data_IF_209163985465
#
_entry.id   IF_209163985465
#
_cell.length_a   1.000
_cell.length_b   1.000
_cell.length_c   1.000
_cell.angle_alpha   90.00
_cell.angle_beta   90.00
_cell.angle_gamma   90.00
#
_symmetry.space_group_name_H-M   'P 1'
#
loop_
_entity.id
_entity.type
_entity.pdbx_description
1 polymer ?
#
# COMPACT_ATOMS: atom_id res chain seq x y z
N UNK A 1 -113.14 5.20 -69.84
CA UNK A 1 -112.62 3.99 -69.70
C UNK A 1 -111.96 3.22 -68.85
N UNK A 2 -112.95 2.40 -67.87
CA UNK A 2 -112.17 1.62 -66.77
C UNK A 2 -111.05 1.66 -65.79
N UNK A 3 -111.54 1.70 -64.40
CA UNK A 3 -111.27 1.57 -63.29
C UNK A 3 -110.63 0.40 -63.01
N UNK A 4 -109.13 0.60 -62.10
CA UNK A 4 -109.42 -0.86 -61.56
C UNK A 4 -108.51 -0.03 -60.39
N UNK A 5 -108.55 -0.73 -59.13
CA UNK A 5 -107.73 -0.06 -57.82
C UNK A 5 -106.92 -0.97 -57.29
N UNK A 6 -106.45 -0.88 -56.23
CA UNK A 6 -105.98 -1.77 -55.10
C UNK A 6 -104.61 -0.82 -54.22
N UNK A 7 -104.45 0.18 -53.31
CA UNK A 7 -104.19 -0.64 -52.13
C UNK A 7 -102.66 -1.09 -51.74
N UNK A 8 -101.93 -0.50 -50.93
CA UNK A 8 -101.72 0.46 -49.42
C UNK A 8 -100.15 0.65 -49.22
N UNK A 9 -99.87 1.45 -48.75
CA UNK A 9 -98.94 1.76 -47.84
C UNK A 9 -97.36 1.80 -47.53
N UNK A 10 -96.86 3.03 -47.42
CA UNK A 10 -95.82 2.84 -46.38
C UNK A 10 -94.81 4.29 -46.07
N UNK A 11 -95.04 4.70 -45.19
CA UNK A 11 -93.71 5.65 -45.15
C UNK A 11 -93.55 6.22 -43.64
N UNK A 12 -92.39 6.22 -43.28
CA UNK A 12 -91.26 6.87 -42.74
C UNK A 12 -91.30 6.64 -41.08
N UNK A 13 -90.80 6.56 -39.89
CA UNK A 13 -88.70 6.40 -39.90
C UNK A 13 -88.75 5.92 -38.98
N UNK A 14 -87.03 5.43 -38.20
CA UNK A 14 -86.61 5.42 -36.87
C UNK A 14 -85.28 5.80 -37.18
N UNK A 15 -84.77 6.27 -35.88
CA UNK A 15 -83.70 6.48 -35.50
C UNK A 15 -83.01 4.64 -35.02
N UNK A 16 -81.35 4.88 -35.33
CA UNK A 16 -80.90 4.52 -34.17
C UNK A 16 -79.59 3.48 -34.35
N UNK A 17 -78.66 4.00 -34.10
CA UNK A 17 -77.18 2.76 -33.33
C UNK A 17 -76.23 1.77 -34.66
N UNK A 18 -75.40 3.35 -34.62
CA UNK A 18 -74.27 2.77 -35.19
C UNK A 18 -72.63 3.48 -34.11
N UNK A 19 -73.04 2.91 -33.29
CA UNK A 19 -71.45 3.05 -32.21
C UNK A 19 -70.79 1.92 -31.71
N UNK A 20 -70.74 1.11 -32.31
CA UNK A 20 -69.72 0.02 -31.35
C UNK A 20 -68.76 -0.56 -32.11
N UNK A 21 -68.32 -0.22 -33.00
CA UNK A 21 -67.25 -0.64 -33.90
C UNK A 21 -65.67 -0.29 -33.93
N UNK A 22 -65.43 1.22 -32.96
CA UNK A 22 -64.34 1.32 -33.37
C UNK A 22 -63.39 1.41 -32.20
N UNK A 23 -63.96 0.22 -31.54
CA UNK A 23 -62.84 0.29 -29.92
C UNK A 23 -61.83 -0.63 -30.41
N UNK A 24 -62.26 -2.05 -30.90
CA UNK A 24 -62.06 -3.15 -31.06
C UNK A 24 -60.34 -3.55 -31.50
N UNK A 25 -60.37 -2.42 -32.48
CA UNK A 25 -58.80 -2.47 -33.16
C UNK A 25 -57.65 -1.40 -33.05
N UNK A 26 -58.32 -0.04 -31.77
CA UNK A 26 -56.97 0.51 -31.66
C UNK A 26 -57.13 -0.49 -30.17
N UNK A 27 -57.44 -1.63 -29.83
CA UNK A 27 -56.74 -2.01 -28.28
C UNK A 27 -55.35 -3.22 -29.11
N UNK A 28 -55.60 -3.44 -29.66
CA UNK A 28 -54.65 -4.11 -31.06
C UNK A 28 -53.13 -3.80 -31.26
N UNK A 29 -53.17 -2.96 -31.37
CA UNK A 29 -51.94 -1.90 -32.26
C UNK A 29 -51.08 -1.14 -30.64
N UNK A 30 -52.05 -1.01 -29.47
CA UNK A 30 -51.53 -0.69 -27.96
C UNK A 30 -51.04 -2.02 -27.26
N UNK A 31 -51.40 -3.27 -27.71
CA UNK A 31 -50.96 -4.42 -27.50
C UNK A 31 -49.84 -4.62 -27.86
N UNK A 32 -49.60 -4.72 -29.19
CA UNK A 32 -48.17 -5.22 -29.45
C UNK A 32 -46.50 -4.16 -29.16
N UNK A 33 -47.51 -2.67 -29.00
CA UNK A 33 -46.36 -1.81 -29.27
C UNK A 33 -45.45 -1.96 -27.65
N UNK A 34 -46.72 -2.65 -26.50
CA UNK A 34 -46.61 -2.48 -25.13
C UNK A 34 -45.44 -4.21 -25.35
N UNK A 35 -45.67 -4.87 -25.62
CA UNK A 35 -44.89 -6.44 -25.71
C UNK A 35 -43.67 -5.92 -26.68
N UNK A 36 -43.57 -5.14 -27.59
CA UNK A 36 -41.97 -5.17 -28.46
C UNK A 36 -41.65 -4.25 -27.21
N UNK A 37 -41.78 -3.36 -26.60
CA UNK A 37 -41.47 -2.46 -25.60
C UNK A 37 -40.81 -3.04 -24.51
N UNK A 38 -41.57 -4.41 -23.73
CA UNK A 38 -41.08 -5.27 -23.05
C UNK A 38 -39.77 -6.16 -23.54
N UNK A 39 -40.10 -6.89 -24.84
CA UNK A 39 -38.86 -7.38 -25.45
C UNK A 39 -37.60 -6.52 -25.57
N UNK A 40 -37.77 -5.21 -26.00
CA UNK A 40 -36.34 -4.75 -26.07
C UNK A 40 -35.79 -4.36 -24.62
N UNK A 41 -36.73 -4.31 -23.60
CA UNK A 41 -35.77 -3.86 -22.15
C UNK A 41 -35.58 -4.94 -21.63
N UNK A 42 -36.11 -6.22 -22.11
CA UNK A 42 -35.18 -7.43 -21.74
C UNK A 42 -34.27 -7.85 -22.26
N UNK A 43 -33.84 -7.39 -23.78
CA UNK A 43 -32.87 -6.88 -24.05
C UNK A 43 -31.68 -6.52 -23.82
N UNK A 44 -31.87 -5.32 -23.38
CA UNK A 44 -31.06 -4.57 -22.80
C UNK A 44 -30.62 -4.34 -21.73
N UNK A 45 -31.17 -5.10 -20.52
CA UNK A 45 -31.09 -5.96 -18.85
C UNK A 45 -29.84 -7.05 -19.23
N UNK A 46 -29.98 -7.76 -20.57
CA UNK A 46 -29.25 -8.58 -20.81
C UNK A 46 -28.08 -8.55 -20.68
N UNK A 47 -28.19 -7.24 -22.09
CA UNK A 47 -26.82 -6.38 -22.77
C UNK A 47 -25.72 -5.96 -21.54
N UNK A 48 -26.68 -5.65 -20.33
CA UNK A 48 -26.41 -4.85 -18.97
C UNK A 48 -25.63 -6.26 -18.31
N UNK A 49 -26.35 -6.97 -18.16
CA UNK A 49 -25.78 -8.11 -16.90
C UNK A 49 -24.40 -8.72 -18.17
N UNK A 50 -24.52 -8.73 -19.30
CA UNK A 50 -23.43 -9.44 -20.00
C UNK A 50 -21.95 -8.39 -20.02
N UNK A 51 -22.54 -7.41 -20.24
CA UNK A 51 -21.23 -6.01 -19.58
C UNK A 51 -20.85 -6.49 -18.59
N UNK A 52 -21.86 -6.93 -17.24
CA UNK A 52 -21.54 -7.00 -16.06
C UNK A 52 -20.33 -8.17 -15.58
N UNK A 53 -21.04 -9.03 -16.22
CA UNK A 53 -19.98 -10.36 -15.92
C UNK A 53 -18.85 -10.24 -17.22
N UNK A 54 -18.72 -9.36 -18.16
CA UNK A 54 -17.62 -9.49 -18.40
C UNK A 54 -16.71 -8.53 -17.76
N UNK A 55 -16.86 -7.18 -17.30
CA UNK A 55 -16.29 -6.08 -16.57
C UNK A 55 -16.12 -7.27 -15.17
N UNK A 56 -17.02 -8.28 -14.88
CA UNK A 56 -16.43 -9.14 -13.74
C UNK A 56 -15.12 -10.08 -13.87
N UNK A 57 -15.37 -10.60 -14.91
CA UNK A 57 -13.86 -11.69 -15.72
C UNK A 57 -13.05 -10.79 -15.54
N UNK A 58 -13.01 -9.08 -16.33
CA UNK A 58 -11.99 -8.33 -16.45
C UNK A 58 -10.95 -8.29 -15.29
N UNK A 59 -11.96 -7.47 -14.25
CA UNK A 59 -11.81 -7.70 -12.62
C UNK A 59 -10.99 -9.04 -12.24
N UNK A 60 -11.20 -10.12 -12.68
CA UNK A 60 -11.06 -11.48 -11.87
C UNK A 60 -9.65 -11.77 -12.43
N UNK A 61 -9.57 -11.29 -13.85
CA UNK A 61 -8.18 -11.23 -14.50
C UNK A 61 -7.22 -10.19 -14.37
N UNK A 62 -7.22 -9.57 -14.09
CA UNK A 62 -6.25 -8.34 -13.19
C UNK A 62 -6.18 -8.75 -11.67
N UNK A 63 -7.04 -9.20 -10.85
CA UNK A 63 -6.97 -10.11 -9.81
C UNK A 63 -5.85 -11.47 -9.89
N UNK A 64 -6.10 -11.97 -11.19
CA UNK A 64 -5.32 -13.20 -11.38
C UNK A 64 -3.56 -12.97 -12.05
N UNK A 65 -3.57 -11.72 -12.36
CA UNK A 65 -2.35 -11.67 -12.94
C UNK A 65 -1.46 -10.20 -12.04
N UNK A 66 -2.24 -9.91 -11.09
CA UNK A 66 -1.85 -9.13 -9.50
C UNK A 66 -1.28 -10.51 -8.96
N UNK A 67 -2.01 -11.34 -8.87
CA UNK A 67 -1.43 -13.16 -7.54
C UNK A 67 -0.06 -13.03 -8.45
N UNK A 68 -0.18 -13.35 -9.66
CA UNK A 68 0.94 -14.09 -10.42
C UNK A 68 2.04 -12.90 -10.65
N UNK A 69 2.52 -11.64 -10.08
CA UNK A 69 3.14 -10.78 -9.83
C UNK A 69 3.95 -10.14 -8.71
N UNK A 70 3.34 -11.25 -7.61
CA UNK A 70 4.00 -11.32 -6.54
C UNK A 70 5.73 -11.39 -6.38
N UNK A 71 6.69 -10.38 -6.38
CA UNK A 71 8.13 -10.38 -6.47
C UNK A 71 8.11 -11.03 -5.03
N UNK A 72 8.86 -12.16 -4.54
CA UNK A 72 9.37 -13.16 -3.58
C UNK A 72 10.65 -12.36 -2.99
N UNK A 73 10.30 -11.50 -1.70
CA UNK A 73 10.83 -10.81 -0.94
C UNK A 73 12.13 -11.22 -0.85
N UNK A 74 12.70 -12.58 -0.79
CA UNK A 74 13.92 -13.34 -0.26
C UNK A 74 15.01 -13.74 -1.32
N UNK A 75 14.34 -13.13 -2.36
CA UNK A 75 15.45 -13.33 -4.05
C UNK A 75 16.12 -11.91 -3.88
N UNK A 76 16.18 -10.71 -3.65
CA UNK A 76 16.70 -10.11 -3.54
C UNK A 76 18.23 -9.86 -2.04
N UNK A 77 17.47 -9.96 -1.18
CA UNK A 77 18.27 -10.07 0.31
C UNK A 77 19.45 -11.69 0.12
N UNK A 78 19.53 -12.90 -0.57
CA UNK A 78 20.30 -13.66 -1.45
C UNK A 78 20.83 -12.90 -2.13
N UNK A 79 20.55 -12.38 -3.45
CA UNK A 79 21.47 -11.63 -4.56
C UNK A 79 22.18 -10.61 -3.64
N UNK A 80 21.86 -10.09 -2.94
CA UNK A 80 23.05 -8.74 -2.15
C UNK A 80 23.72 -9.69 -1.15
N UNK A 81 23.41 -10.51 -0.58
CA UNK A 81 24.09 -11.30 0.19
C UNK A 81 25.40 -12.10 -0.11
N UNK A 82 24.85 -12.93 -1.38
CA UNK A 82 26.02 -13.92 -2.28
C UNK A 82 26.88 -12.48 -2.68
N UNK A 83 26.74 -11.37 -3.23
CA UNK A 83 27.51 -10.10 -3.70
C UNK A 83 28.25 -9.96 -2.66
N UNK A 84 27.85 -9.82 -1.31
CA UNK A 84 28.51 -9.10 -0.54
C UNK A 84 29.72 -10.14 0.20
N UNK A 85 29.69 -11.28 -0.10
CA UNK A 85 30.66 -12.39 0.49
C UNK A 85 31.37 -12.79 -1.31
N UNK A 86 31.33 -12.55 -2.02
CA UNK A 86 32.38 -12.65 -3.26
C UNK A 86 32.89 -11.12 -2.96
N UNK A 87 32.22 -10.23 -2.93
CA UNK A 87 33.61 -9.04 -2.44
C UNK A 87 34.18 -9.13 -1.27
N UNK A 88 33.72 -9.63 -0.35
CA UNK A 88 34.40 -9.87 1.13
C UNK A 88 35.76 -10.95 0.91
N UNK A 89 35.74 -11.81 0.05
CA UNK A 89 36.50 -12.91 -0.42
C UNK A 89 37.38 -12.41 -1.68
N UNK A 90 36.97 -11.66 -2.50
CA UNK A 90 37.79 -11.11 -3.22
C UNK A 90 38.67 -9.81 -2.77
N UNK A 91 38.19 -9.13 -1.37
CA UNK A 91 39.06 -8.47 -0.58
C UNK A 91 40.25 -9.43 -0.03
N UNK A 92 40.28 -9.84 0.74
CA UNK A 92 40.64 -11.10 1.14
C UNK A 92 42.10 -10.81 1.76
N UNK A 93 42.93 -10.77 1.06
CA UNK A 93 44.04 -10.39 0.95
C UNK A 93 44.41 -8.83 1.41
N UNK A 94 43.91 -8.19 0.62
CA UNK A 94 44.09 -6.68 0.76
C UNK A 94 43.68 -5.98 2.49
N UNK A 95 42.84 -6.28 2.78
CA UNK A 95 42.21 -5.81 4.10
C UNK A 95 42.69 -6.45 5.59
N UNK A 96 43.69 -5.67 6.37
CA UNK A 96 44.53 -6.01 7.32
C UNK A 96 43.72 -6.75 8.49
N UNK A 97 44.59 -7.73 9.05
CA UNK A 97 43.84 -8.65 10.07
C UNK A 97 42.98 -8.40 11.21
N UNK A 98 43.24 -7.12 11.70
CA UNK A 98 42.57 -6.20 12.32
C UNK A 98 41.78 -5.10 11.93
N UNK A 99 40.34 -5.04 11.74
CA UNK A 99 39.81 -4.00 11.51
C UNK A 99 38.59 -3.05 12.47
N UNK A 100 38.45 -1.59 12.08
CA UNK A 100 37.70 -1.57 13.15
C UNK A 100 35.89 -1.49 12.72
N UNK A 101 35.52 -1.80 14.05
CA UNK A 101 34.00 -1.97 14.70
C UNK A 101 33.47 -0.95 14.98
N UNK A 102 34.11 0.14 16.03
CA UNK A 102 33.35 1.18 16.49
C UNK A 102 34.24 2.40 15.86
N UNK A 103 33.54 3.78 15.79
CA UNK A 103 34.38 4.91 15.77
C UNK A 103 33.61 5.79 16.64
N UNK A 104 35.18 6.99 16.95
CA UNK A 104 35.02 8.02 18.02
C UNK A 104 33.76 8.89 16.71
N UNK A 105 33.14 10.22 18.18
CA UNK A 105 32.21 10.79 17.04
C UNK A 105 33.45 11.71 16.10
N UNK A 106 34.40 11.84 16.22
CA UNK A 106 35.38 12.45 15.21
C UNK A 106 35.75 11.67 14.12
N UNK A 107 34.84 10.86 13.69
CA UNK A 107 35.29 9.90 12.80
C UNK A 107 36.38 8.45 12.94
N UNK A 108 37.16 8.74 13.79
CA UNK A 108 38.77 7.84 14.38
C UNK A 108 38.06 6.70 14.89
N UNK A 109 38.91 5.48 14.31
CA UNK A 109 38.59 4.10 14.80
C UNK A 109 38.94 4.01 16.30
N UNK A 110 38.09 3.59 17.30
CA UNK A 110 37.99 3.33 18.54
C UNK A 110 38.60 2.14 19.07
N UNK A 111 37.16 1.23 18.55
CA UNK A 111 37.64 -0.70 18.84
C UNK A 111 38.20 -1.14 17.37
N UNK A 112 38.71 -2.02 18.02
CA UNK A 112 39.34 -3.47 16.65
C UNK A 112 38.64 -4.51 16.73
N UNK A 113 38.43 -5.33 16.26
CA UNK A 113 37.99 -6.53 15.87
C UNK A 113 39.20 -7.09 15.19
N UNK A 114 38.46 -8.58 14.47
CA UNK A 114 39.13 -9.27 13.34
C UNK A 114 39.00 -9.35 12.23
N UNK A 115 39.56 -9.77 10.84
CA UNK A 115 38.87 -9.11 9.66
C UNK A 115 37.40 -10.08 9.20
N UNK A 116 37.59 -11.12 9.67
CA UNK A 116 36.32 -12.05 9.37
C UNK A 116 35.25 -11.04 9.98
N UNK A 117 35.27 -11.38 10.88
CA UNK A 117 34.10 -10.34 11.78
C UNK A 117 33.26 -9.05 10.93
N UNK A 118 34.71 -8.18 10.61
CA UNK A 118 34.09 -6.90 9.60
C UNK A 118 33.78 -7.62 8.47
N UNK A 119 34.53 -8.05 7.74
CA UNK A 119 34.04 -8.78 6.49
C UNK A 119 32.88 -9.67 6.24
N UNK A 120 32.43 -9.89 7.12
CA UNK A 120 31.31 -11.48 7.18
C UNK A 120 29.91 -10.76 8.18
N UNK A 121 30.21 -9.88 8.82
CA UNK A 121 29.06 -9.65 9.38
C UNK A 121 27.95 -8.91 8.95
N UNK A 122 28.66 -8.16 8.06
CA UNK A 122 27.37 -7.12 7.34
C UNK A 122 26.44 -8.41 5.92
N UNK A 123 26.97 -9.14 5.75
CA UNK A 123 26.23 -10.43 4.60
C UNK A 123 25.58 -11.32 5.61
N UNK A 124 26.50 -11.80 6.74
CA UNK A 124 25.24 -12.10 7.79
C UNK A 124 24.00 -11.74 8.02
N UNK A 125 24.10 -10.61 8.23
CA UNK A 125 22.77 -9.67 9.01
C UNK A 125 22.16 -9.40 7.76
N UNK A 126 22.41 -9.21 6.39
CA UNK A 126 21.84 -9.07 5.19
C UNK A 126 20.94 -10.11 4.60
N UNK A 127 20.98 -11.32 5.46
CA UNK A 127 20.27 -12.45 5.40
C UNK A 127 19.25 -12.86 6.78
N UNK A 128 20.10 -12.87 7.89
CA UNK A 128 19.41 -13.35 8.86
C UNK A 128 17.95 -11.95 9.26
N UNK A 129 17.93 -10.76 9.36
CA UNK A 129 16.88 -9.65 9.35
C UNK A 129 15.88 -9.81 8.57
N UNK A 130 16.31 -10.29 7.37
CA UNK A 130 14.92 -9.86 6.32
C UNK A 130 14.48 -11.67 6.51
N UNK A 131 15.21 -12.31 6.72
CA UNK A 131 14.61 -13.50 7.08
C UNK A 131 13.53 -13.87 8.34
N UNK A 132 14.06 -13.22 9.37
CA UNK A 132 13.44 -12.98 10.17
C UNK A 132 12.14 -12.14 10.05
N UNK A 133 12.17 -10.91 9.44
CA UNK A 133 10.88 -10.30 9.39
C UNK A 133 10.29 -11.04 8.27
N UNK A 134 10.61 -12.24 7.24
CA UNK A 134 9.93 -13.07 6.02
C UNK A 134 8.74 -14.18 7.24
N UNK A 135 9.59 -14.65 8.16
CA UNK A 135 9.09 -15.29 8.89
C UNK A 135 7.93 -14.67 9.60
N UNK A 136 8.21 -13.79 9.99
CA UNK A 136 7.13 -13.02 10.79
C UNK A 136 5.74 -12.69 10.03
N UNK A 137 6.25 -12.33 8.71
CA UNK A 137 4.89 -11.99 7.79
C UNK A 137 4.32 -13.21 6.95
N UNK A 138 5.06 -14.58 7.09
CA UNK A 138 4.61 -15.99 7.37
C UNK A 138 3.45 -15.87 8.37
N UNK A 139 3.79 -16.18 9.45
CA UNK A 139 2.55 -16.19 10.50
C UNK A 139 1.10 -15.28 11.09
N UNK A 140 1.48 -14.14 10.32
CA UNK A 140 0.39 -13.26 10.04
C UNK A 140 -0.17 -13.37 9.00
N UNK A 141 -1.56 -14.09 8.93
CA UNK A 141 -2.67 -14.23 7.91
C UNK A 141 -3.33 -13.02 7.07
N UNK A 142 -3.29 -12.02 7.79
CA UNK A 142 -3.40 -10.31 7.27
C UNK A 142 -2.53 -9.90 5.84
N UNK A 143 -0.84 -10.04 6.28
CA UNK A 143 -0.30 -9.85 5.39
C UNK A 143 -0.09 -11.08 4.29
N UNK A 144 -0.15 -11.99 4.92
CA UNK A 144 -0.71 -13.17 3.66
C UNK A 144 -1.74 -13.08 2.47
N UNK A 145 -2.76 -12.12 2.78
CA UNK A 145 -4.07 -12.14 2.21
C UNK A 145 -4.16 -10.67 1.54
N UNK A 146 -2.79 -9.44 1.74
CA UNK A 146 -2.88 -8.52 0.62
C UNK A 146 -2.57 -8.48 -0.80
N UNK A 147 -3.28 -7.70 -1.34
CA UNK A 147 -2.76 -8.05 -2.70
C UNK A 147 -2.63 -7.23 -3.35
N UNK A 148 -2.12 -6.92 -4.67
CA UNK A 148 -1.61 -5.76 -5.28
C UNK A 148 -0.41 -5.15 -4.98
N UNK A 149 -0.54 -3.78 -4.87
CA UNK A 149 0.37 -2.62 -4.16
C UNK A 149 1.18 -2.97 -2.73
N UNK A 150 -0.08 -3.12 -1.55
CA UNK A 150 0.03 -3.21 -0.56
C UNK A 150 1.20 -4.84 -0.37
N UNK A 151 0.87 -5.81 -1.06
CA UNK A 151 1.84 -6.90 -0.98
C UNK A 151 3.06 -6.20 -1.66
N UNK A 152 3.17 -5.89 -2.41
CA UNK A 152 4.96 -5.13 -3.16
C UNK A 152 5.22 -4.31 -2.17
N UNK A 153 4.60 -3.45 -0.88
CA UNK A 153 4.93 -2.39 0.24
C UNK A 153 5.58 -3.30 0.94
N UNK A 154 4.95 -4.81 1.57
CA UNK A 154 4.94 -5.31 2.62
C UNK A 154 6.57 -5.96 1.77
N UNK A 155 6.43 -6.72 0.66
CA UNK A 155 7.63 -7.40 0.23
C UNK A 155 9.00 -6.36 0.27
N UNK A 156 8.76 -5.34 -0.06
CA UNK A 156 10.22 -4.62 -0.08
C UNK A 156 10.82 -3.75 0.98
N UNK A 157 9.30 -3.66 2.09
CA UNK A 157 10.09 -3.46 3.62
C UNK A 157 10.96 -4.50 4.14
N UNK A 158 10.46 -6.06 4.17
CA UNK A 158 11.08 -7.32 4.41
C UNK A 158 12.87 -7.10 3.42
N UNK A 159 12.78 -6.57 2.17
CA UNK A 159 14.09 -6.41 1.82
C UNK A 159 14.59 -5.34 1.87
N UNK A 160 14.41 -4.39 2.71
CA UNK A 160 14.75 -2.92 2.31
C UNK A 160 16.30 -3.43 3.56
N UNK A 161 16.36 -4.51 5.32
CA UNK A 161 17.27 -4.27 6.10
C UNK A 161 18.48 -4.54 4.75
N UNK A 162 18.35 -5.25 4.09
CA UNK A 162 19.08 -5.83 2.76
C UNK A 162 20.03 -5.52 2.16
N UNK A 163 18.78 -4.41 1.51
CA UNK A 163 19.27 -3.09 0.68
C UNK A 163 20.33 -2.05 1.73
N UNK A 164 19.87 -1.60 2.25
CA UNK A 164 20.67 -0.82 3.44
C UNK A 164 21.92 -1.28 3.77
N UNK A 165 22.10 -2.49 4.58
CA UNK A 165 23.51 -3.22 4.83
C UNK A 165 24.11 -2.95 3.53
N UNK A 166 24.01 -3.75 2.64
CA UNK A 166 24.27 -3.75 1.09
C UNK A 166 25.27 -2.28 0.79
N UNK A 167 24.24 -1.42 0.27
CA UNK A 167 24.69 0.12 0.37
C UNK A 167 25.57 0.50 1.25
N UNK A 168 25.28 0.43 2.42
CA UNK A 168 26.12 1.00 3.52
C UNK A 168 27.45 -0.06 3.53
N UNK A 169 27.27 -1.09 3.74
CA UNK A 169 28.85 -2.37 2.95
C UNK A 169 29.76 -2.00 2.02
N UNK A 170 28.94 -1.20 0.92
CA UNK A 170 30.01 -1.06 -0.25
C UNK A 170 30.49 0.56 -0.11
N UNK A 171 29.36 1.05 0.33
CA UNK A 171 29.81 2.86 0.23
C UNK A 171 30.64 3.63 1.31
N UNK A 172 30.44 2.98 2.32
CA UNK A 172 30.82 3.60 4.05
C UNK A 172 32.05 2.71 4.68
N UNK A 173 31.64 1.38 4.74
CA UNK A 173 32.38 0.24 5.47
C UNK A 173 33.46 -0.45 4.52
N UNK A 174 33.98 -0.98 3.47
CA UNK A 174 34.79 -1.24 2.88
C UNK A 174 35.68 -0.24 2.31
N UNK A 175 35.57 0.94 2.08
CA UNK A 175 36.14 2.16 1.35
C UNK A 175 36.65 2.51 3.11
N UNK A 176 36.30 2.42 4.41
CA UNK A 176 36.94 2.96 5.51
C UNK A 176 37.97 1.81 5.97
N UNK A 177 37.93 0.45 5.44
CA UNK A 177 38.59 -0.83 6.29
C UNK A 177 40.04 -0.72 5.25
N UNK A 178 39.67 -0.28 3.69
CA UNK A 178 40.69 -0.12 2.50
C UNK A 178 41.65 1.32 2.86
N UNK A 179 40.97 1.96 3.06
CA UNK A 179 41.94 3.39 3.38
C UNK A 179 42.71 3.12 4.57
N UNK A 180 44.12 3.46 4.68
CA UNK A 180 45.21 3.93 5.21
C UNK A 180 44.62 4.76 7.04
N UNK A 181 44.25 5.53 6.96
CA UNK A 181 43.90 6.05 7.93
C UNK A 181 42.80 5.94 8.68
N UNK A 182 41.50 4.81 8.21
CA UNK A 182 40.58 3.34 8.97
C UNK A 182 39.21 4.82 9.06
N UNK A 183 39.18 5.92 9.09
CA UNK A 183 38.48 6.81 9.50
C UNK A 183 37.05 6.45 8.73
N UNK A 184 35.85 6.82 9.62
CA UNK A 184 34.79 6.77 8.87
C UNK A 184 34.44 7.35 7.91
N UNK A 185 33.40 7.10 7.21
CA UNK A 185 32.63 8.11 6.17
C UNK A 185 30.98 8.61 6.78
N UNK A 186 31.43 9.44 7.65
CA UNK A 186 29.54 10.15 7.69
C UNK A 186 28.88 10.34 6.38
N UNK A 187 29.30 11.14 5.52
CA UNK A 187 28.29 11.53 4.64
C UNK A 187 27.94 10.53 3.94
N UNK A 188 28.06 8.91 3.37
CA UNK A 188 27.51 8.08 2.73
C UNK A 188 26.82 7.61 3.81
N UNK A 189 27.39 7.05 4.75
CA UNK A 189 26.35 6.33 5.56
C UNK A 189 25.13 7.18 5.97
N UNK A 190 25.20 8.58 6.28
CA UNK A 190 23.76 9.65 6.65
C UNK A 190 22.99 9.39 5.72
N UNK A 191 23.55 9.72 4.47
CA UNK A 191 22.93 9.86 3.26
C UNK A 191 22.44 8.36 2.44
N UNK A 192 23.20 6.74 3.39
CA UNK A 192 22.12 6.09 3.24
C UNK A 192 20.69 5.89 3.68
N UNK A 193 21.08 6.27 5.61
CA UNK A 193 20.06 6.14 6.31
C UNK A 193 19.15 7.08 5.73
N UNK A 194 19.13 7.95 5.28
CA UNK A 194 18.17 8.94 4.87
C UNK A 194 17.21 8.86 3.58
N UNK A 195 17.87 8.11 2.64
CA UNK A 195 17.64 7.50 1.79
C UNK A 195 16.55 6.28 1.53
N UNK A 196 17.16 5.21 2.50
CA UNK A 196 16.37 3.87 2.56
C UNK A 196 15.83 3.39 4.23
N UNK A 197 16.67 4.47 5.06
CA UNK A 197 15.89 4.19 7.07
C UNK A 197 14.79 5.24 6.69
N UNK A 198 14.95 6.05 6.01
CA UNK A 198 13.81 7.34 6.19
C UNK A 198 12.45 7.17 5.05
N UNK A 199 13.38 7.91 4.31
CA UNK A 199 12.40 8.21 2.58
C UNK A 199 11.73 6.94 2.20
N UNK A 200 12.47 6.00 1.69
CA UNK A 200 12.13 4.73 0.92
C UNK A 200 10.85 4.01 1.87
N UNK A 201 11.43 3.93 3.53
CA UNK A 201 10.40 3.02 4.26
C UNK A 201 9.13 3.76 4.37
N UNK A 202 9.65 5.31 4.65
CA UNK A 202 8.24 5.91 4.82
C UNK A 202 7.51 5.90 3.35
N UNK A 203 8.11 5.89 2.10
CA UNK A 203 6.91 5.86 0.75
C UNK A 203 6.06 4.36 1.00
N UNK A 204 6.71 2.89 1.54
CA UNK A 204 6.36 2.43 1.47
C UNK A 204 4.80 1.97 2.81
N UNK A 205 5.46 2.26 3.97
CA UNK A 205 4.67 2.61 4.91
C UNK A 205 3.00 3.07 4.75
N UNK A 206 3.26 3.98 3.74
CA UNK A 206 2.08 4.35 2.82
C UNK A 206 0.81 3.16 2.56
N UNK A 207 1.23 2.42 1.90
CA UNK A 207 0.71 1.73 1.06
C UNK A 207 0.59 0.24 1.26
N UNK A 208 1.06 0.29 2.90
CA UNK A 208 0.61 -1.46 3.65
C UNK A 208 -0.59 -1.40 4.58
N UNK A 209 -1.21 -2.73 4.20
CA UNK A 209 -2.83 -2.90 4.62
C UNK A 209 -2.89 -3.11 5.97
N UNK A 210 -3.84 -2.60 6.75
CA UNK A 210 -3.86 -3.33 8.23
C UNK A 210 -3.67 -4.79 8.31
N UNK A 211 -2.70 -4.71 9.18
CA UNK A 211 -1.79 -6.14 9.84
C UNK A 211 -1.65 -5.91 11.15
N UNK A 212 -0.86 -7.11 11.69
CA UNK A 212 -0.67 -6.80 13.34
C UNK A 212 0.78 -6.71 13.25
N UNK A 213 1.92 -6.87 12.05
CA UNK A 213 3.34 -7.68 12.35
C UNK A 213 3.94 -6.12 11.80
N UNK A 214 3.55 -5.41 10.94
CA UNK A 214 4.59 -4.58 10.10
C UNK A 214 3.94 -3.16 9.85
N UNK A 215 4.49 -2.28 10.38
CA UNK A 215 3.99 -1.50 10.77
C UNK A 215 4.71 -0.71 12.03
N UNK A 216 3.66 1.16 12.21
CA UNK A 216 4.19 1.64 13.21
C UNK A 216 3.81 1.05 14.47
N UNK A 217 4.20 0.38 15.66
CA UNK A 217 3.13 -0.31 16.82
C UNK A 217 2.48 0.72 17.41
N UNK A 218 1.20 0.36 17.40
CA UNK A 218 0.46 0.86 18.32
C UNK A 218 -0.27 0.43 19.26
N UNK A 219 -0.35 0.43 20.38
CA UNK A 219 -0.07 0.61 21.63
C UNK A 219 -1.63 0.17 22.27
N UNK A 220 -2.57 -0.04 21.00
CA UNK A 220 -4.14 -0.02 21.00
C UNK A 220 -4.11 -0.86 20.23
N UNK A 221 -5.00 -1.73 20.01
CA UNK A 221 -5.77 -2.37 18.44
C UNK A 221 -6.79 -1.66 17.89
N UNK A 222 -6.21 -1.27 16.60
CA UNK A 222 -6.75 -0.25 15.74
C UNK A 222 -7.99 -1.19 15.37
N UNK A 223 -8.96 -1.22 16.04
CA UNK A 223 -9.91 -1.95 15.71
C UNK A 223 -10.63 -1.36 14.79
N UNK A 224 -10.75 -0.26 14.03
CA UNK A 224 -10.89 0.27 12.43
C UNK A 224 -9.38 1.14 11.73
N UNK A 225 -10.00 -0.11 10.63
CA UNK A 225 -8.78 0.42 9.40
C UNK A 225 -8.99 1.83 8.97
N UNK A 226 -9.57 2.30 8.86
CA UNK A 226 -9.67 3.96 9.09
C UNK A 226 -8.65 4.81 9.60
N UNK A 227 -8.81 4.69 11.20
CA UNK A 227 -7.56 5.03 12.27
C UNK A 227 -6.09 4.47 12.00
N UNK A 228 -5.75 3.37 11.20
CA UNK A 228 -4.78 2.43 11.03
C UNK A 228 -4.25 3.22 9.72
N UNK A 229 -4.76 3.69 8.70
CA UNK A 229 -4.54 3.93 7.21
C UNK A 229 -3.99 5.23 7.65
N UNK A 230 -4.74 6.13 8.47
CA UNK A 230 -4.58 7.89 8.65
C UNK A 230 -3.08 7.67 9.66
N UNK A 231 -2.92 7.04 10.52
CA UNK A 231 -1.89 7.12 11.14
C UNK A 231 -0.42 6.57 10.37
N UNK A 232 -0.68 4.84 9.58
CA UNK A 232 0.12 4.58 8.82
C UNK A 232 0.64 5.98 8.08
N UNK A 233 0.09 6.34 6.80
CA UNK A 233 0.26 7.50 6.09
C UNK A 233 0.64 8.84 6.11
N UNK A 234 0.54 9.38 7.54
CA UNK A 234 0.89 10.74 8.57
C UNK A 234 2.11 9.84 8.82
N UNK A 235 2.98 8.92 9.27
CA UNK A 235 4.03 8.19 9.65
C UNK A 235 4.93 8.36 8.41
N UNK A 236 4.44 7.79 7.38
CA UNK A 236 5.06 7.97 6.06
C UNK A 236 5.44 8.94 5.61
N UNK A 237 4.50 10.36 5.17
CA UNK A 237 4.47 11.61 5.40
C UNK A 237 5.76 12.07 5.93
N UNK A 238 6.10 11.73 7.25
CA UNK A 238 6.84 12.33 8.24
C UNK A 238 8.37 12.06 7.98
N UNK A 239 8.16 10.44 7.67
CA UNK A 239 9.50 9.83 7.23
C UNK A 239 10.43 10.25 6.24
N UNK A 240 9.46 10.56 5.14
CA UNK A 240 9.69 11.05 3.95
C UNK A 240 10.43 12.10 4.10
N UNK A 241 9.70 12.96 4.82
CA UNK A 241 10.26 14.83 4.80
C UNK A 241 11.37 14.65 5.85
N UNK A 242 11.75 13.35 6.76
CA UNK A 242 12.81 13.81 7.64
C UNK A 242 13.72 13.16 6.96
N UNK A 243 13.83 12.41 5.97
CA UNK A 243 14.53 11.45 4.82
C UNK A 243 14.94 12.70 4.10
N UNK A 244 14.14 13.29 3.29
CA UNK A 244 14.38 14.14 2.44
C UNK A 244 15.60 15.71 3.13
N UNK A 245 15.16 15.63 4.48
CA UNK A 245 16.14 16.77 5.30
C UNK A 245 17.41 16.33 5.80
N UNK A 246 17.34 15.03 6.19
CA UNK A 246 18.88 13.87 6.10
C UNK A 246 19.61 14.39 5.15
N UNK A 247 19.10 14.19 4.12
CA UNK A 247 19.71 13.66 2.93
C UNK A 247 20.38 15.37 2.56
N UNK A 248 19.58 16.71 2.34
CA UNK A 248 20.15 17.74 2.30
C UNK A 248 21.27 17.56 3.23
N UNK A 249 20.72 17.55 4.50
CA UNK A 249 21.88 17.91 5.49
C UNK A 249 23.42 17.03 5.06
N UNK A 250 23.11 15.96 4.74
CA UNK A 250 24.53 15.54 4.50
C UNK A 250 25.25 15.97 3.72
N UNK A 251 24.65 16.52 2.87
CA UNK A 251 25.24 17.23 1.96
C UNK A 251 26.20 18.61 1.96
N UNK A 252 25.20 19.55 2.25
CA UNK A 252 24.99 20.43 2.93
C UNK A 252 26.41 21.04 4.21
N UNK A 253 26.17 20.34 5.57
CA UNK A 253 26.84 20.43 6.16
C UNK A 253 28.65 19.58 6.36
N UNK A 254 29.05 20.53 7.14
CA UNK A 254 30.49 20.53 7.22
C UNK A 254 30.77 19.10 8.29
N UNK A 255 31.66 18.25 8.03
CA UNK A 255 31.99 17.00 9.31
C UNK A 255 32.35 17.74 10.09
N UNK A 256 31.79 17.10 11.09
CA UNK A 256 32.47 17.38 12.71
C UNK A 256 31.22 16.90 13.69
N UNK A 257 31.56 16.83 14.72
CA UNK A 257 30.56 17.35 16.13
C UNK A 257 28.84 17.40 16.05
N UNK A 258 28.67 18.35 15.52
CA UNK A 258 27.35 19.00 14.87
C UNK A 258 26.67 18.48 14.27
N UNK A 259 27.50 17.88 13.36
CA UNK A 259 27.22 16.75 12.29
C UNK A 259 26.75 15.48 13.00
N UNK A 260 27.11 14.93 13.71
CA UNK A 260 26.86 13.97 14.23
C UNK A 260 25.43 13.94 15.26
N UNK A 261 25.45 15.42 16.34
CA UNK A 261 24.57 15.67 16.71
C UNK A 261 23.31 16.02 16.10
N UNK A 262 23.14 16.42 14.85
CA UNK A 262 22.05 17.15 14.18
C UNK A 262 21.75 15.51 13.70
N UNK A 263 22.48 15.11 12.90
CA UNK A 263 22.37 13.38 12.37
C UNK A 263 21.59 12.25 13.38
N UNK A 264 21.56 12.36 14.49
CA UNK A 264 21.54 11.49 16.14
C UNK A 264 20.04 12.58 16.29
N UNK A 265 19.51 13.27 16.53
CA UNK A 265 18.33 14.02 16.28
C UNK A 265 17.14 13.70 15.25
N UNK A 266 17.80 14.02 13.81
CA UNK A 266 16.79 13.70 13.01
C UNK A 266 16.55 12.59 12.71
N UNK A 267 17.30 11.37 13.01
CA UNK A 267 16.78 10.20 12.94
C UNK A 267 16.18 9.36 13.80
N UNK A 268 16.32 9.45 14.60
CA UNK A 268 15.82 8.40 15.44
C UNK A 268 14.55 9.25 16.18
N UNK A 269 14.78 10.38 15.92
CA UNK A 269 14.27 11.97 16.47
C UNK A 269 12.91 11.84 15.44
N UNK A 270 12.67 11.09 14.25
CA UNK A 270 11.84 11.17 13.37
C UNK A 270 10.70 9.88 13.66
N UNK A 271 11.44 9.07 14.35
CA UNK A 271 11.15 7.45 14.69
C UNK A 271 10.06 8.00 15.77
N UNK A 272 10.67 8.64 16.82
CA UNK A 272 10.03 9.21 17.91
C UNK A 272 8.66 9.44 17.68
N UNK A 273 8.84 10.99 16.83
CA UNK A 273 7.76 11.53 16.19
C UNK A 273 6.73 10.70 15.66
N UNK A 274 6.89 9.75 14.81
CA UNK A 274 5.99 8.94 14.58
C UNK A 274 5.32 7.86 15.40
N UNK A 275 5.91 8.03 16.51
CA UNK A 275 5.18 7.01 17.71
C UNK A 275 4.11 7.70 18.56
N UNK A 276 5.03 9.08 18.73
CA UNK A 276 3.99 9.88 19.39
C UNK A 276 3.05 10.48 19.02
N UNK A 277 2.82 10.67 17.25
CA UNK A 277 1.71 11.15 16.68
C UNK A 277 1.06 9.92 16.18
N UNK A 278 1.39 8.43 16.08
CA UNK A 278 0.73 7.06 16.31
C UNK A 278 -0.38 7.53 17.48
N UNK A 279 0.94 7.77 18.50
CA UNK A 279 -0.11 7.42 20.13
C UNK A 279 -1.13 8.43 19.76
N UNK A 280 -0.72 9.55 19.56
CA UNK A 280 -1.97 10.77 19.95
C UNK A 280 -3.44 10.76 19.25
N UNK A 281 -3.12 9.86 17.86
CA UNK A 281 -4.00 9.69 16.72
C UNK A 281 -5.05 8.51 17.58
N UNK A 282 -4.39 7.62 18.11
CA UNK A 282 -4.94 6.62 18.75
C UNK A 282 -5.88 6.98 20.24
N UNK A 283 -5.48 7.99 21.30
CA UNK A 283 -5.47 8.62 22.28
C UNK A 283 -7.22 9.06 21.89
N UNK A 284 -6.84 9.96 20.97
CA UNK A 284 -7.91 11.05 20.49
C UNK A 284 -9.51 10.43 19.56
N UNK A 285 -9.02 9.15 19.11
CA UNK A 285 -10.32 8.13 18.73
C UNK A 285 -10.87 7.55 19.93
N UNK A 286 -10.03 7.23 20.43
CA UNK A 286 -10.65 6.17 21.60
C UNK A 286 -11.48 7.15 23.02
N UNK A 287 -11.18 8.45 22.76
CA UNK A 287 -11.29 9.12 23.65
C UNK A 287 -12.71 9.82 23.21
N UNK A 288 -12.90 9.58 21.67
CA UNK A 288 -14.16 10.51 20.96
C UNK A 288 -15.38 9.17 21.61
N UNK A 289 -14.89 8.02 21.04
CA UNK A 289 -15.61 7.04 21.70
C UNK A 289 -16.89 6.39 22.56
N UNK A 290 -15.77 6.80 23.82
CA UNK A 290 -16.17 7.07 24.90
C UNK A 290 -17.20 7.89 25.08
N UNK A 291 -16.99 9.39 24.55
CA UNK A 291 -18.41 10.33 24.69
C UNK A 291 -18.96 10.21 23.93
N UNK A 292 -19.25 9.52 22.83
CA UNK A 292 -20.32 8.96 21.81
C UNK A 292 -21.29 7.93 22.61
N UNK A 293 -20.48 6.90 23.55
CA UNK A 293 -21.12 5.84 24.19
C UNK A 293 -21.77 6.25 25.22
N UNK A 294 -21.19 7.30 26.02
CA UNK A 294 -21.99 8.07 27.12
C UNK A 294 -23.29 9.00 26.46
N UNK A 295 -23.32 9.36 25.31
CA UNK A 295 -23.69 10.20 24.97
C UNK A 295 -25.49 9.26 24.67
N UNK A 296 -25.39 8.37 23.66
CA UNK A 296 -25.97 7.61 23.36
C UNK A 296 -27.04 6.52 24.67
N UNK A 297 -26.46 6.59 26.07
CA UNK A 297 -26.71 5.92 27.03
C UNK A 297 -27.49 7.09 27.70
N UNK A 298 -27.45 8.41 27.43
CA UNK A 298 -27.98 9.30 28.24
C UNK A 298 -29.70 9.64 27.35
N UNK A 299 -29.40 9.57 25.91
CA UNK A 299 -30.77 9.69 25.14
C UNK A 299 -31.57 8.64 25.02
N UNK A 300 -31.19 7.71 26.15
CA UNK A 300 -32.24 6.35 26.17
C UNK A 300 -32.35 6.30 27.05
N UNK A 301 -32.73 7.04 28.52
CA UNK A 301 -32.98 7.02 29.47
C UNK A 301 -34.27 8.54 29.61
#
# INVERSE_FOLDING_TARGET
MSAFALCDLQLTPARSSISFHRSTIAVGHRAGTVLQRRGERERERERERERERERERERERERERSMTRRKNPVVLPIAFTVTSVVVAVSRWSDIPEKVPLWWSAHAHPLVYGPRWLGLFAFPFLQLVIPYILYQVACHDQRLQRQSGEAANAVANIIALPSVLLFSEYVMAFLPSISSSSMDFLPRPFTANLAIWGLFWLGYNLRHVEPNSSIGVPTFVPLSRADVWARAHRRSGFTLMAFGILLFIFSLACPIGLGYMIVSLIIWPGSYALVLLDSYMICTIEKSALVRAGTLYRQGRT
#
